data_IF_764907824065
#
_entry.id   IF_764907824065
#
_cell.length_a   1.000
_cell.length_b   1.000
_cell.length_c   1.000
_cell.angle_alpha   90.00
_cell.angle_beta   90.00
_cell.angle_gamma   90.00
#
_symmetry.space_group_name_H-M   'P 1'
#
loop_
_entity.id
_entity.type
_entity.pdbx_description
1 polymer ?
#
# COMPACT_ATOMS: atom_id res chain seq x y z
N UNK A 1 72.28 44.09 38.49
CA UNK A 1 72.29 43.07 38.63
C UNK A 1 70.14 43.14 39.25
N UNK A 2 69.51 42.97 38.10
CA UNK A 2 68.12 42.40 38.71
C UNK A 2 67.52 43.50 39.09
N UNK A 3 66.46 44.12 38.79
CA UNK A 3 64.94 44.28 37.80
C UNK A 3 64.33 42.80 37.72
N UNK A 4 63.49 42.42 38.54
CA UNK A 4 62.03 41.73 38.01
C UNK A 4 61.08 41.98 39.24
N UNK A 5 59.85 43.10 38.87
CA UNK A 5 58.60 42.69 39.13
C UNK A 5 57.24 43.48 38.62
N UNK A 6 57.53 44.09 37.58
CA UNK A 6 56.98 45.18 37.03
C UNK A 6 56.02 44.69 35.69
N UNK A 7 56.61 43.35 35.37
CA UNK A 7 55.97 42.24 34.31
C UNK A 7 54.90 41.80 34.35
N UNK A 8 54.10 41.11 35.11
CA UNK A 8 53.33 40.51 35.58
C UNK A 8 52.15 41.11 35.67
N UNK A 9 51.56 42.08 35.81
CA UNK A 9 50.12 42.79 36.36
C UNK A 9 49.61 42.72 34.92
N UNK A 10 50.78 44.01 33.65
CA UNK A 10 50.42 44.05 32.45
C UNK A 10 50.14 42.87 31.39
N UNK A 11 50.32 41.73 31.70
CA UNK A 11 50.25 40.47 30.91
C UNK A 11 48.99 39.94 31.09
N UNK A 12 48.35 39.96 32.12
CA UNK A 12 47.06 39.48 32.72
C UNK A 12 45.57 40.21 32.19
N UNK A 13 45.82 41.99 31.95
CA UNK A 13 44.82 43.27 31.81
C UNK A 13 45.13 42.83 30.33
N UNK A 14 46.08 42.52 29.37
CA UNK A 14 45.90 42.61 28.13
C UNK A 14 44.87 41.21 27.62
N UNK A 15 45.05 39.83 28.15
CA UNK A 15 44.71 38.90 27.66
C UNK A 15 42.81 38.91 27.90
N UNK A 16 42.44 40.00 29.02
CA UNK A 16 41.16 40.20 29.57
C UNK A 16 40.55 41.11 27.92
N UNK A 17 41.17 41.53 27.72
CA UNK A 17 40.82 42.93 26.72
C UNK A 17 40.76 42.40 25.59
N UNK A 18 41.51 41.63 25.05
CA UNK A 18 41.49 40.85 23.69
C UNK A 18 40.56 39.51 23.85
N UNK A 19 40.56 39.02 24.76
CA UNK A 19 39.38 37.60 25.05
C UNK A 19 37.91 38.25 25.20
N UNK A 20 38.14 39.70 25.56
CA UNK A 20 36.56 39.98 25.76
C UNK A 20 35.90 41.03 24.62
N UNK A 21 36.46 41.54 23.60
CA UNK A 21 36.38 42.00 22.05
C UNK A 21 35.87 40.65 21.07
N UNK A 22 36.44 39.66 21.00
CA UNK A 22 35.97 38.87 20.37
C UNK A 22 34.76 37.94 20.49
N UNK A 23 33.84 38.67 21.56
CA UNK A 23 32.47 38.30 22.17
C UNK A 23 31.05 39.10 21.56
N UNK A 24 31.74 40.65 21.93
CA UNK A 24 30.71 41.44 21.00
C UNK A 24 30.37 42.03 19.58
N UNK A 25 31.33 41.03 18.46
CA UNK A 25 30.98 41.08 17.02
C UNK A 25 30.84 39.85 16.02
N UNK A 26 30.20 38.82 16.54
CA UNK A 26 30.04 37.48 16.68
C UNK A 26 28.54 37.68 16.40
N UNK A 27 28.22 38.44 15.46
CA UNK A 27 26.94 38.59 14.97
C UNK A 27 26.92 38.18 13.63
N UNK A 28 27.58 37.08 13.58
CA UNK A 28 27.18 36.32 12.11
C UNK A 28 26.04 35.85 11.95
N UNK A 29 25.12 36.90 11.17
CA UNK A 29 24.31 36.57 10.31
C UNK A 29 24.69 35.39 9.27
N UNK A 30 24.22 34.22 10.49
CA UNK A 30 24.79 32.40 9.67
C UNK A 30 23.51 33.02 8.35
N UNK A 31 24.09 33.12 6.94
CA UNK A 31 23.19 32.63 5.89
C UNK A 31 22.83 31.60 6.35
N UNK A 32 21.48 31.93 6.21
CA UNK A 32 20.88 30.39 6.56
C UNK A 32 21.03 29.13 5.30
N UNK A 33 21.52 28.40 5.98
CA UNK A 33 22.01 27.48 4.94
C UNK A 33 21.01 27.05 4.45
N UNK A 34 21.52 26.84 3.15
CA UNK A 34 20.14 26.15 1.78
C UNK A 34 19.70 25.41 2.79
N UNK A 35 18.75 24.82 3.02
CA UNK A 35 17.69 24.06 3.90
C UNK A 35 18.34 22.39 2.44
N UNK A 36 19.98 22.00 3.08
CA UNK A 36 19.83 20.84 2.02
C UNK A 36 18.60 20.09 1.41
N UNK A 37 18.94 20.55 -0.15
CA UNK A 37 18.10 20.19 -0.29
C UNK A 37 18.16 18.34 -0.53
N UNK A 38 16.76 18.31 0.28
CA UNK A 38 16.14 16.54 0.10
C UNK A 38 15.87 16.56 -1.09
N UNK A 39 17.24 15.38 -1.39
CA UNK A 39 17.59 14.96 -2.36
C UNK A 39 15.96 13.97 -3.26
N UNK A 40 15.19 14.66 -3.96
CA UNK A 40 13.97 13.43 -3.79
C UNK A 40 14.45 11.99 -4.66
N UNK A 41 14.29 10.83 -4.20
CA UNK A 41 14.88 10.09 -4.96
C UNK A 41 14.03 9.51 -6.51
N UNK A 42 12.98 10.07 -6.67
CA UNK A 42 12.32 10.41 -7.92
C UNK A 42 13.33 10.88 -9.27
N UNK A 43 13.81 12.06 -8.51
CA UNK A 43 14.73 13.22 -9.37
C UNK A 43 16.22 12.91 -9.42
N UNK A 44 16.78 11.94 -8.80
CA UNK A 44 18.00 11.70 -8.19
C UNK A 44 18.68 10.24 -8.31
N UNK A 45 17.50 9.44 -7.64
CA UNK A 45 17.83 8.00 -7.85
C UNK A 45 17.57 7.64 -9.02
N UNK A 46 18.44 6.98 -10.30
CA UNK A 46 18.85 6.47 -11.37
C UNK A 46 17.42 4.88 -11.36
N UNK A 47 17.33 4.36 -10.49
CA UNK A 47 16.24 2.95 -10.22
C UNK A 47 15.12 3.85 -10.11
N UNK A 48 14.68 4.75 -9.22
CA UNK A 48 13.52 5.63 -9.07
C UNK A 48 12.92 6.45 -10.18
N UNK A 49 13.90 6.87 -10.90
CA UNK A 49 13.77 7.74 -12.10
C UNK A 49 12.98 6.63 -13.15
N UNK A 50 14.25 5.97 -13.36
CA UNK A 50 13.42 4.73 -14.39
C UNK A 50 12.26 4.02 -14.20
N UNK A 51 11.69 3.78 -12.75
CA UNK A 51 10.80 3.03 -12.03
C UNK A 51 9.61 4.07 -12.98
N UNK A 52 9.72 5.39 -12.84
CA UNK A 52 8.51 6.35 -13.10
C UNK A 52 8.44 6.44 -14.27
N UNK A 53 9.56 6.64 -15.24
CA UNK A 53 9.12 6.33 -16.23
C UNK A 53 8.44 5.63 -16.95
N UNK A 54 8.16 4.73 -16.40
CA UNK A 54 7.39 3.04 -16.84
C UNK A 54 6.04 3.03 -16.08
N UNK A 55 5.88 3.92 -15.15
CA UNK A 55 4.53 4.16 -14.47
C UNK A 55 3.99 5.91 -14.38
N UNK A 56 3.23 6.47 -13.08
CA UNK A 56 2.39 6.63 -13.33
C UNK A 56 2.29 7.42 -11.82
N UNK A 57 3.27 8.85 -11.47
CA UNK A 57 3.37 9.60 -10.70
C UNK A 57 2.82 11.08 -10.24
N UNK A 58 2.66 11.50 -9.42
CA UNK A 58 1.54 12.61 -9.39
C UNK A 58 1.98 13.45 -8.29
N UNK A 59 2.66 14.36 -8.27
CA UNK A 59 3.61 15.29 -7.48
C UNK A 59 2.87 16.52 -7.07
N UNK A 60 2.80 16.83 -5.80
CA UNK A 60 2.55 17.82 -5.14
C UNK A 60 3.64 18.52 -4.24
N UNK A 61 3.68 19.56 -5.37
CA UNK A 61 5.12 20.84 -5.08
C UNK A 61 4.08 22.39 -4.08
N UNK A 62 5.06 22.23 -3.08
CA UNK A 62 5.02 23.42 -2.48
C UNK A 62 5.27 24.68 -3.40
N UNK A 63 4.68 25.73 -3.43
CA UNK A 63 4.91 27.39 -4.13
C UNK A 63 6.03 27.59 -3.72
N UNK A 64 7.08 27.56 -2.67
CA UNK A 64 8.89 27.65 -2.13
C UNK A 64 9.22 26.76 -3.02
N UNK A 65 8.95 25.81 -4.01
CA UNK A 65 9.53 24.39 -4.80
C UNK A 65 9.82 24.98 -5.79
N UNK A 66 9.41 25.88 -6.68
CA UNK A 66 9.54 25.83 -7.76
C UNK A 66 10.94 25.72 -8.85
N UNK A 67 12.28 25.40 -8.26
CA UNK A 67 13.26 24.79 -8.79
C UNK A 67 12.64 23.23 -9.03
N UNK A 68 11.88 22.74 -8.79
CA UNK A 68 11.62 21.45 -9.02
C UNK A 68 10.72 20.80 -10.16
N UNK A 69 9.93 22.15 -10.66
CA UNK A 69 9.08 21.72 -11.83
C UNK A 69 10.56 21.83 -13.21
N UNK A 70 11.71 22.63 -13.21
CA UNK A 70 12.42 22.35 -14.24
C UNK A 70 13.37 21.13 -13.87
N UNK A 71 13.64 20.94 -12.68
CA UNK A 71 14.21 19.26 -12.47
C UNK A 71 13.35 18.24 -12.97
N UNK A 72 11.92 18.36 -12.83
CA UNK A 72 10.96 17.46 -13.13
C UNK A 72 11.09 17.04 -15.13
N UNK A 73 10.46 18.78 -15.57
CA UNK A 73 10.97 18.46 -17.09
C UNK A 73 12.29 18.54 -17.68
N UNK A 74 13.78 18.46 -16.79
CA UNK A 74 14.50 17.96 -17.26
C UNK A 74 14.93 16.74 -17.35
N UNK A 75 14.38 15.79 -16.40
CA UNK A 75 14.41 14.77 -15.96
C UNK A 75 13.93 13.55 -17.09
N UNK A 76 12.35 14.05 -16.83
CA UNK A 76 11.29 13.35 -17.43
C UNK A 76 11.04 13.85 -19.41
N UNK A 77 11.41 14.99 -19.19
CA UNK A 77 10.90 15.34 -20.49
C UNK A 77 9.65 15.71 -20.97
N UNK A 78 9.26 15.38 -22.56
CA UNK A 78 7.72 14.94 -22.45
C UNK A 78 6.93 14.46 -21.91
N UNK A 79 7.05 13.25 -21.02
CA UNK A 79 6.35 12.31 -20.07
C UNK A 79 6.35 13.17 -19.15
N UNK A 80 6.32 14.17 -18.48
CA UNK A 80 5.88 15.50 -17.86
C UNK A 80 4.89 16.19 -18.04
N UNK A 81 4.27 16.78 -17.22
CA UNK A 81 3.28 17.93 -17.52
C UNK A 81 3.36 18.67 -16.14
N UNK A 82 4.20 19.51 -16.30
CA UNK A 82 4.13 20.32 -15.37
C UNK A 82 3.47 21.65 -15.24
N UNK A 83 2.58 21.93 -13.61
CA UNK A 83 1.36 23.31 -13.40
C UNK A 83 2.59 23.80 -12.72
N UNK A 84 2.70 24.81 -12.58
CA UNK A 84 4.10 25.80 -12.03
C UNK A 84 2.99 26.82 -11.53
N UNK A 85 2.05 27.24 -11.86
CA UNK A 85 1.44 28.39 -11.74
C UNK A 85 0.64 27.86 -10.76
N UNK A 86 -0.03 28.51 -9.50
CA UNK A 86 -1.24 28.52 -8.63
C UNK A 86 -1.97 29.32 -8.68
N UNK A 87 -2.87 28.77 -9.54
CA UNK A 87 -4.51 29.16 -9.67
C UNK A 87 -5.33 28.61 -8.59
N UNK A 88 -5.94 28.89 -7.51
CA UNK A 88 -6.17 27.77 -6.60
C UNK A 88 -7.81 27.95 -7.26
N UNK A 89 -8.45 28.46 -7.99
CA UNK A 89 -9.33 28.21 -8.48
C UNK A 89 -9.54 27.11 -10.01
N UNK A 90 -8.78 27.14 -10.43
CA UNK A 90 -8.61 26.43 -11.51
C UNK A 90 -7.49 24.96 -11.26
N UNK A 91 -6.97 25.16 -10.38
CA UNK A 91 -5.42 23.98 -10.52
C UNK A 91 -5.79 22.34 -10.54
N UNK A 92 -7.02 22.59 -9.75
CA UNK A 92 -7.78 21.29 -9.83
C UNK A 92 -8.06 20.88 -11.44
N UNK A 93 -8.87 21.59 -12.05
CA UNK A 93 -9.36 21.15 -13.18
C UNK A 93 -7.76 21.55 -14.55
N UNK A 94 -7.42 21.58 -14.01
CA UNK A 94 -6.11 21.56 -15.01
C UNK A 94 -4.72 20.32 -14.55
N UNK A 95 -4.93 20.07 -13.05
CA UNK A 95 -4.12 19.05 -12.95
C UNK A 95 -5.50 17.73 -13.91
N UNK A 96 -6.76 17.39 -13.58
CA UNK A 96 -7.34 16.68 -13.92
C UNK A 96 -7.00 16.63 -15.55
N UNK A 97 -7.14 17.87 -16.30
CA UNK A 97 -6.88 17.48 -17.49
C UNK A 97 -6.03 17.05 -18.16
N UNK A 98 -4.30 17.31 -17.35
CA UNK A 98 -3.17 16.64 -17.07
C UNK A 98 -3.15 15.07 -17.19
N UNK A 99 -3.59 14.68 -16.62
CA UNK A 99 -3.89 13.32 -16.05
C UNK A 99 -4.87 12.81 -16.93
N UNK A 100 -6.00 12.92 -17.84
CA UNK A 100 -6.45 12.74 -18.70
C UNK A 100 -5.47 12.69 -20.07
N UNK A 101 -4.71 13.44 -19.89
CA UNK A 101 -3.73 13.17 -21.00
C UNK A 101 -2.94 12.31 -21.21
N UNK A 102 -2.81 11.38 -19.60
CA UNK A 102 -1.90 10.47 -19.60
C UNK A 102 -0.15 10.19 -19.54
N UNK A 103 -0.29 11.31 -19.00
CA UNK A 103 1.52 11.61 -18.53
C UNK A 103 1.90 10.74 -17.54
N UNK A 104 3.28 10.16 -17.79
CA UNK A 104 3.85 9.91 -16.89
C UNK A 104 4.42 10.31 -15.61
N UNK A 105 4.20 11.00 -15.46
CA UNK A 105 4.16 12.17 -14.01
C UNK A 105 3.42 14.00 -14.51
N UNK A 106 2.30 13.93 -13.16
CA UNK A 106 1.67 15.32 -13.54
C UNK A 106 2.36 16.24 -11.86
N UNK A 107 3.03 16.86 -12.11
CA UNK A 107 3.64 18.11 -11.03
C UNK A 107 2.75 19.41 -11.27
N UNK A 108 2.11 19.21 -9.54
CA UNK A 108 1.23 20.71 -9.48
C UNK A 108 1.35 21.40 -8.44
N UNK A 109 1.37 22.56 -8.65
CA UNK A 109 1.57 23.99 -7.41
C UNK A 109 0.74 23.62 -6.75
N UNK A 110 0.45 23.38 -5.45
CA UNK A 110 -0.51 23.48 -4.22
C UNK A 110 -0.56 24.57 -3.40
N UNK A 111 0.16 26.29 -3.63
CA UNK A 111 0.44 27.18 -3.12
C UNK A 111 1.26 26.32 -1.73
N UNK A 112 1.38 27.11 -0.72
CA UNK A 112 2.26 27.40 0.60
C UNK A 112 1.18 26.18 1.71
N UNK A 113 1.92 25.27 1.91
CA UNK A 113 1.31 24.23 2.99
C UNK A 113 0.47 25.08 4.22
N UNK A 114 -0.71 25.72 4.12
CA UNK A 114 -1.40 26.28 5.42
C UNK A 114 -1.15 25.30 6.22
N UNK A 115 -0.65 26.26 8.04
CA UNK A 115 -0.44 25.19 9.01
C UNK A 115 -1.20 24.28 9.71
N UNK A 116 -2.20 24.51 9.34
CA UNK A 116 -3.20 23.40 9.95
C UNK A 116 -4.58 22.99 9.29
N UNK A 117 -4.90 23.19 7.71
CA UNK A 117 -5.43 22.54 7.01
C UNK A 117 -5.07 21.76 5.92
N UNK A 118 -5.03 20.82 5.87
CA UNK A 118 -4.79 19.87 4.50
C UNK A 118 -5.88 19.31 3.55
N UNK A 119 -7.36 19.67 4.33
CA UNK A 119 -8.54 19.34 3.29
C UNK A 119 -8.78 19.88 2.12
N UNK A 120 -8.31 20.59 1.45
CA UNK A 120 -7.93 21.75 0.57
C UNK A 120 -7.35 20.36 -0.84
N UNK A 121 -6.57 19.57 -0.32
CA UNK A 121 -5.85 19.18 -0.86
C UNK A 121 -6.62 17.71 -1.27
N UNK A 122 -7.58 17.38 -0.65
CA UNK A 122 -8.56 16.12 -0.94
C UNK A 122 -8.72 16.03 -2.18
N UNK A 123 -8.97 16.84 -3.16
CA UNK A 123 -9.53 16.61 -4.69
C UNK A 123 -7.90 15.87 -5.54
N UNK A 124 -6.83 16.45 -5.06
CA UNK A 124 -5.52 15.85 -5.80
C UNK A 124 -5.91 14.35 -5.62
N UNK A 125 -5.77 14.30 -4.22
CA UNK A 125 -5.71 12.55 -3.68
C UNK A 125 -7.06 12.10 -4.68
N UNK A 126 -8.22 12.43 -4.58
CA UNK A 126 -9.09 11.51 -5.31
C UNK A 126 -8.78 11.64 -6.73
N UNK A 127 -7.67 12.44 -7.37
CA UNK A 127 -7.82 12.52 -8.81
C UNK A 127 -6.75 11.35 -8.71
N UNK A 128 -5.55 12.11 -8.28
CA UNK A 128 -4.59 10.60 -8.51
C UNK A 128 -5.08 9.21 -8.29
N UNK A 129 -5.89 8.96 -7.20
CA UNK A 129 -6.84 7.42 -7.13
C UNK A 129 -7.44 7.33 -8.95
N UNK A 130 -8.13 7.90 -9.31
CA UNK A 130 -8.99 8.07 -10.13
C UNK A 130 -8.55 7.70 -11.73
N UNK A 131 -7.12 7.89 -11.53
CA UNK A 131 -6.50 8.15 -12.60
C UNK A 131 -5.31 7.15 -12.35
N UNK A 132 -5.18 6.50 -11.85
CA UNK A 132 -4.13 5.40 -11.65
C UNK A 132 -2.46 6.03 -11.10
N UNK A 133 -2.65 7.15 -10.45
CA UNK A 133 -1.29 8.16 -9.84
C UNK A 133 -0.92 7.62 -8.78
N UNK A 134 0.56 6.99 -8.21
CA UNK A 134 0.95 7.16 -7.17
C UNK A 134 1.07 8.24 -6.54
N UNK A 135 0.40 8.98 -5.68
CA UNK A 135 1.02 10.33 -4.86
C UNK A 135 2.11 10.19 -4.07
N UNK A 136 2.68 11.47 -4.32
CA UNK A 136 3.96 12.31 -3.50
C UNK A 136 3.63 13.60 -3.25
N UNK A 137 4.43 13.80 -1.85
CA UNK A 137 4.35 15.27 -1.83
C UNK A 137 5.75 16.01 -1.50
N UNK A 138 6.78 16.87 -2.46
CA UNK A 138 7.73 17.38 -2.27
C UNK A 138 7.70 18.17 -0.63
N UNK A 139 8.94 18.10 0.07
CA UNK A 139 9.16 18.36 1.19
C UNK A 139 8.12 18.42 2.39
N UNK A 140 7.11 16.60 2.52
CA UNK A 140 6.42 16.67 3.10
C UNK A 140 6.33 17.25 4.45
N UNK A 141 5.25 18.21 4.88
CA UNK A 141 5.78 18.74 6.57
C UNK A 141 6.18 17.45 7.84
N UNK A 142 6.71 18.20 8.59
CA UNK A 142 7.17 17.26 9.47
C UNK A 142 5.82 16.46 10.14
N UNK A 143 4.49 16.95 10.88
CA UNK A 143 3.29 16.86 11.03
C UNK A 143 2.36 15.83 10.37
N UNK A 144 2.84 16.00 9.02
CA UNK A 144 2.15 15.23 7.92
C UNK A 144 1.96 13.90 8.06
N UNK A 145 1.28 13.12 8.47
CA UNK A 145 1.42 11.62 8.38
C UNK A 145 0.35 10.64 6.98
N UNK A 146 0.84 9.84 6.20
CA UNK A 146 -0.17 9.35 5.20
C UNK A 146 -1.24 8.84 6.34
N UNK A 147 -1.63 7.76 5.71
CA UNK A 147 -2.60 6.70 6.77
C UNK A 147 -1.62 5.53 6.57
N UNK A 148 -1.14 5.08 5.72
CA UNK A 148 -0.14 4.22 5.71
C UNK A 148 1.27 4.75 4.58
N UNK A 149 2.56 4.04 4.79
CA UNK A 149 3.38 3.96 3.84
C UNK A 149 3.56 2.20 3.17
N UNK A 150 4.06 2.09 2.13
CA UNK A 150 4.10 1.13 1.63
C UNK A 150 4.79 1.34 0.34
N UNK A 151 4.98 -0.18 -0.62
CA UNK A 151 5.52 -0.44 -1.87
C UNK A 151 4.05 -0.37 -2.72
N UNK A 152 4.21 0.37 -3.77
CA UNK A 152 2.98 -0.02 -4.67
C UNK A 152 3.21 0.23 -6.14
N UNK A 153 3.03 -1.31 -6.52
CA UNK A 153 3.13 -1.49 -7.65
C UNK A 153 2.40 -0.36 -8.83
N UNK A 154 2.69 -0.14 -10.07
CA UNK A 154 2.45 0.55 -11.42
C UNK A 154 1.10 -0.54 -11.80
N UNK A 155 0.61 0.20 -13.10
CA UNK A 155 -0.95 -0.09 -13.37
C UNK A 155 -0.45 -1.56 -13.97
N UNK A 156 0.19 -1.03 -14.77
CA UNK A 156 0.65 -2.69 -15.49
C UNK A 156 0.96 -4.21 -14.63
N UNK A 157 1.91 -3.70 -13.53
CA UNK A 157 1.95 -4.54 -13.14
C UNK A 157 0.84 -5.39 -11.71
N UNK A 158 0.32 -4.24 -11.06
CA UNK A 158 -0.67 -4.75 -10.39
C UNK A 158 -1.74 -5.33 -11.15
N UNK A 159 -2.15 -5.33 -12.60
CA UNK A 159 -2.58 -6.12 -13.58
C UNK A 159 -2.57 -7.23 -13.71
N UNK A 160 -1.32 -7.29 -14.32
CA UNK A 160 -0.53 -8.72 -14.99
C UNK A 160 -0.01 -9.22 -13.38
N UNK A 161 -0.06 -9.13 -11.76
CA UNK A 161 0.45 -9.86 -10.79
C UNK A 161 -1.19 -10.55 -10.30
N UNK A 162 -2.09 -9.85 -10.57
CA UNK A 162 -4.01 -9.46 -10.76
C UNK A 162 -4.10 -10.97 -11.50
N UNK A 163 -3.72 -10.65 -12.87
CA UNK A 163 -4.40 -11.97 -14.13
C UNK A 163 -3.11 -12.98 -13.85
N UNK A 164 -2.21 -13.44 -13.47
CA UNK A 164 -1.34 -14.26 -13.35
C UNK A 164 -1.68 -14.98 -11.80
N UNK A 165 -2.23 -14.25 -11.22
CA UNK A 165 -2.39 -15.10 -9.65
C UNK A 165 -4.29 -15.47 -9.50
N UNK A 166 -4.96 -14.76 -10.45
CA UNK A 166 -6.09 -15.89 -10.80
C UNK A 166 -6.07 -16.80 -11.60
N UNK A 167 -5.39 -16.78 -12.52
CA UNK A 167 -5.20 -18.02 -13.19
C UNK A 167 -4.75 -19.50 -12.40
N UNK A 168 -3.72 -18.74 -11.57
CA UNK A 168 -2.90 -19.81 -11.12
C UNK A 168 -4.27 -20.46 -9.76
N UNK A 169 -4.95 -19.90 -9.13
CA UNK A 169 -5.89 -20.15 -8.58
C UNK A 169 -6.95 -21.04 -9.12
N UNK A 170 -7.43 -20.28 -10.67
CA UNK A 170 -8.12 -21.59 -11.10
C UNK A 170 -7.88 -22.64 -11.82
N UNK A 171 -6.50 -22.95 -11.42
CA UNK A 171 -5.43 -23.93 -12.15
C UNK A 171 -5.37 -24.96 -11.13
N UNK A 172 -5.09 -24.45 -10.12
CA UNK A 172 -5.12 -25.11 -8.32
C UNK A 172 -6.73 -25.46 -8.54
N UNK A 173 -7.50 -24.93 -8.59
CA UNK A 173 -8.97 -25.16 -8.24
C UNK A 173 -9.70 -26.55 -9.11
N UNK A 174 -8.42 -26.35 -10.64
CA UNK A 174 -8.71 -27.74 -11.80
C UNK A 174 -8.47 -29.21 -11.11
N UNK A 175 -6.65 -28.57 -10.69
CA UNK A 175 -5.93 -29.70 -10.24
C UNK A 175 -5.67 -30.79 -8.92
N UNK A 176 -6.47 -30.18 -7.57
CA UNK A 176 -6.46 -30.40 -6.53
C UNK A 176 -7.39 -30.69 -6.27
N UNK A 177 -8.31 -31.83 -5.88
CA UNK A 177 -9.85 -31.48 -5.46
C UNK A 177 -9.76 -31.79 -4.17
N UNK A 178 -9.18 -31.90 -2.90
CA UNK A 178 -8.87 -31.41 -1.94
C UNK A 178 -9.41 -29.69 -1.87
N UNK A 179 -8.55 -29.03 -2.65
CA UNK A 179 -8.34 -27.67 -2.49
C UNK A 179 -9.85 -27.42 -3.15
N UNK A 180 -10.20 -27.61 -4.20
CA UNK A 180 -12.11 -27.77 -4.72
C UNK A 180 -12.33 -27.86 -3.73
N UNK A 181 -12.77 -29.06 -3.38
CA UNK A 181 -13.81 -29.47 -1.96
C UNK A 181 -13.71 -28.08 -0.63
N UNK A 182 -12.45 -27.61 -0.41
CA UNK A 182 -12.77 -26.81 0.92
C UNK A 182 -13.35 -25.45 -0.04
N UNK A 183 -12.76 -24.76 -0.95
CA UNK A 183 -13.28 -23.89 -1.43
C UNK A 183 -14.68 -24.23 -2.13
N UNK A 184 -14.91 -25.08 -2.33
CA UNK A 184 -16.55 -25.43 -2.38
C UNK A 184 -17.58 -25.18 -1.46
N UNK A 185 -17.35 -25.39 -0.08
CA UNK A 185 -17.93 -25.89 0.98
C UNK A 185 -17.98 -24.35 1.74
N UNK A 186 -16.52 -23.47 1.39
CA UNK A 186 -17.15 -22.34 1.81
C UNK A 186 -17.42 -21.17 1.70
N UNK A 187 -17.49 -20.91 -0.05
CA UNK A 187 -18.03 -20.33 -0.74
C UNK A 187 -19.43 -20.42 -1.56
N UNK A 188 -19.84 -21.98 -1.12
CA UNK A 188 -20.70 -21.99 -1.53
C UNK A 188 -21.12 -22.25 -3.53
N UNK A 189 -20.08 -21.93 -3.79
CA UNK A 189 -20.07 -22.25 -5.21
C UNK A 189 -19.85 -23.54 -5.66
N UNK A 190 -20.86 -23.70 -6.92
CA UNK A 190 -20.89 -24.76 -7.73
C UNK A 190 -19.98 -25.21 -8.97
N UNK A 191 -19.54 -24.10 -9.15
CA UNK A 191 -18.64 -23.79 -10.20
C UNK A 191 -16.85 -22.94 -9.95
N UNK A 192 -16.38 -23.49 -10.35
CA UNK A 192 -14.84 -22.86 -10.24
C UNK A 192 -15.03 -21.28 -10.57
N UNK A 193 -15.79 -20.62 -11.49
CA UNK A 193 -15.57 -19.59 -11.58
C UNK A 193 -16.33 -18.90 -10.77
N UNK A 194 -17.41 -19.34 -10.04
CA UNK A 194 -18.44 -18.92 -9.17
C UNK A 194 -16.97 -18.64 -7.35
N UNK A 195 -16.29 -19.82 -7.43
CA UNK A 195 -15.71 -19.50 -6.44
C UNK A 195 -14.65 -18.82 -6.65
N UNK A 196 -13.90 -18.66 -7.90
CA UNK A 196 -12.90 -16.98 -8.98
C UNK A 196 -13.90 -16.07 -7.97
N UNK A 197 -14.84 -15.70 -8.15
CA UNK A 197 -15.51 -15.15 -8.08
C UNK A 197 -16.16 -14.16 -6.68
N UNK A 198 -15.94 -14.96 -6.06
CA UNK A 198 -16.00 -15.39 -4.71
C UNK A 198 -15.13 -14.12 -4.18
N UNK A 199 -13.52 -14.56 -4.54
CA UNK A 199 -12.43 -13.36 -4.13
C UNK A 199 -12.88 -12.25 -5.05
N UNK A 200 -13.10 -11.16 -4.32
CA UNK A 200 -13.28 -9.60 -5.12
C UNK A 200 -11.54 -9.04 -4.79
N UNK A 201 -11.11 -8.18 -5.57
CA UNK A 201 -10.15 -7.06 -4.90
C UNK A 201 -10.96 -5.82 -4.09
N UNK A 202 -10.13 -5.89 -3.42
CA UNK A 202 -11.02 -5.38 -1.98
C UNK A 202 -11.20 -3.81 -2.21
N UNK A 203 -12.36 -3.30 -1.75
CA UNK A 203 -12.40 -1.75 -2.39
C UNK A 203 -11.59 -0.74 -1.77
N UNK A 204 -10.62 -1.26 -0.36
CA UNK A 204 -8.88 -0.04 -0.51
C UNK A 204 -8.45 -0.34 -2.00
N UNK A 205 -8.17 -1.53 -1.84
CA UNK A 205 -7.61 -1.60 -3.65
C UNK A 205 -8.17 -0.79 -4.78
N UNK A 206 -7.96 0.53 -4.98
CA UNK A 206 -8.43 1.68 -5.81
C UNK A 206 -7.94 1.27 -7.25
N UNK A 207 -9.06 1.02 -7.64
CA UNK A 207 -9.08 0.89 -9.38
C UNK A 207 -8.27 -0.57 -9.44
N UNK A 208 -7.80 -1.78 -8.77
CA UNK A 208 -7.05 -2.96 -8.82
C UNK A 208 -5.56 -1.92 -8.81
N UNK A 209 -5.05 -1.04 -7.96
CA UNK A 209 -3.94 -0.76 -8.06
C UNK A 209 -3.16 -1.85 -6.34
N UNK A 210 -2.26 -2.70 -6.66
CA UNK A 210 -1.72 -3.78 -5.66
C UNK A 210 -0.82 -2.92 -4.96
N UNK A 211 -0.58 -2.94 -3.66
CA UNK A 211 0.68 -2.19 -2.81
C UNK A 211 0.73 -3.47 -1.47
N UNK A 212 2.25 -3.13 -1.09
CA UNK A 212 2.57 -3.80 0.08
C UNK A 212 2.50 -2.78 1.24
N UNK A 213 1.50 -2.83 2.58
CA UNK A 213 1.67 -1.91 3.52
C UNK A 213 2.53 -2.53 4.23
N UNK A 214 4.24 -1.33 4.67
CA UNK A 214 5.09 -1.36 5.43
C UNK A 214 4.67 -1.37 6.76
N UNK A 215 3.73 0.12 6.98
CA UNK A 215 3.24 0.32 8.25
C UNK A 215 1.73 0.95 7.52
N UNK A 216 0.79 0.84 8.87
CA UNK A 216 -0.22 1.66 9.23
C UNK A 216 -0.08 2.23 10.23
N UNK A 217 -1.20 3.80 10.03
CA UNK A 217 -0.60 5.07 11.07
C UNK A 217 -1.58 4.63 12.12
N UNK A 218 -2.96 5.09 11.49
CA UNK A 218 -4.35 4.50 12.11
C UNK A 218 -4.65 6.02 12.23
N UNK A 219 -5.82 5.98 12.68
CA UNK A 219 -6.84 7.47 13.00
C UNK A 219 -5.84 8.43 14.15
N UNK A 220 -5.14 7.91 14.82
CA UNK A 220 -4.66 8.17 16.02
C UNK A 220 -3.26 7.66 16.13
N UNK A 221 -2.23 8.48 15.72
CA UNK A 221 -0.89 8.33 15.33
C UNK A 221 -0.15 8.69 16.40
N UNK A 222 0.50 7.80 17.06
CA UNK A 222 1.92 8.05 18.17
C UNK A 222 2.83 9.01 18.02
N UNK A 223 3.28 9.34 19.55
CA UNK A 223 4.76 9.98 18.91
C UNK A 223 5.55 9.49 17.98
N UNK A 224 5.64 7.70 18.63
CA UNK A 224 6.28 6.55 17.60
C UNK A 224 6.29 6.27 16.23
N UNK A 225 4.95 6.72 15.92
CA UNK A 225 4.08 6.77 14.63
C UNK A 225 5.01 7.81 13.60
N UNK A 226 5.18 8.99 14.36
CA UNK A 226 5.96 10.27 13.98
C UNK A 226 7.58 10.46 13.83
N UNK A 227 8.27 9.38 14.57
CA UNK A 227 9.45 9.00 14.50
C UNK A 227 9.41 8.14 13.55
N UNK A 228 8.68 7.33 13.38
CA UNK A 228 9.31 6.02 12.61
C UNK A 228 9.01 6.93 11.14
N UNK A 229 7.73 7.49 10.93
CA UNK A 229 8.02 8.15 9.68
C UNK A 229 8.75 8.80 9.65
N UNK A 230 9.36 9.70 10.36
CA UNK A 230 10.45 10.56 9.79
C UNK A 230 11.91 9.80 9.53
N UNK A 231 12.12 8.54 10.38
CA UNK A 231 13.11 7.65 10.26
C UNK A 231 13.09 7.16 8.43
N UNK A 232 11.97 6.83 8.17
CA UNK A 232 11.84 6.59 6.48
C UNK A 232 11.63 7.49 5.30
N UNK A 233 10.62 8.49 5.69
CA UNK A 233 10.04 9.79 4.87
C UNK A 233 11.43 9.44 3.64
N UNK A 234 12.61 9.91 3.64
CA UNK A 234 13.65 10.15 3.01
C UNK A 234 13.97 9.17 2.09
N UNK A 235 12.80 8.03 2.10
CA UNK A 235 12.94 6.76 1.22
C UNK A 235 11.39 7.08 0.36
N UNK A 236 10.42 7.86 0.18
CA UNK A 236 9.14 7.85 -0.57
C UNK A 236 10.18 8.34 -1.86
N UNK A 237 9.20 7.77 -2.93
CA UNK A 237 9.87 7.86 -4.08
C UNK A 237 10.97 6.76 -4.54
N UNK A 238 11.62 6.39 -3.45
CA UNK A 238 11.90 5.21 -3.99
C UNK A 238 11.51 4.31 -4.80
N UNK A 239 11.83 3.15 -5.56
CA UNK A 239 11.83 2.07 -6.33
C UNK A 239 12.77 1.29 -5.67
N UNK A 240 11.79 -0.09 -4.95
CA UNK A 240 12.33 -1.66 -5.11
C UNK A 240 12.04 -2.62 -5.39
N UNK A 241 12.53 -3.41 -6.27
CA UNK A 241 12.14 -4.92 -6.35
C UNK A 241 12.09 -5.57 -4.86
N UNK A 242 10.25 -6.32 -5.25
CA UNK A 242 10.07 -6.98 -4.52
C UNK A 242 9.80 -8.36 -5.09
N UNK A 243 9.94 -9.22 -4.22
CA UNK A 243 9.69 -10.66 -4.83
C UNK A 243 8.50 -11.70 -4.15
N UNK A 244 7.90 -12.00 -4.77
CA UNK A 244 6.81 -12.73 -4.74
C UNK A 244 6.99 -14.21 -3.95
N UNK A 245 7.08 -15.14 -3.53
CA UNK A 245 7.60 -16.48 -2.89
C UNK A 245 6.63 -17.30 -2.80
N UNK A 246 5.47 -16.87 -2.70
CA UNK A 246 3.97 -17.79 -2.89
C UNK A 246 2.70 -17.11 -2.76
N UNK A 247 1.75 -17.83 -3.06
CA UNK A 247 0.58 -17.39 -2.87
C UNK A 247 -0.39 -18.11 -1.99
N UNK A 248 -0.82 -17.65 -1.23
CA UNK A 248 -2.20 -18.01 -0.29
C UNK A 248 -3.60 -18.10 -0.42
N UNK A 249 -3.87 -18.62 0.28
CA UNK A 249 -5.71 -18.92 0.01
C UNK A 249 -5.84 -19.24 1.72
N UNK A 250 -7.43 -18.07 1.73
CA UNK A 250 -8.03 -18.68 3.49
C UNK A 250 -9.73 -18.57 2.70
N UNK A 251 -10.22 -18.81 3.73
CA UNK A 251 -11.66 -18.77 3.46
C UNK A 251 -12.23 -16.93 3.10
N UNK A 252 -11.52 -16.54 3.87
CA UNK A 252 -11.60 -15.36 3.82
C UNK A 252 -11.01 -14.28 2.88
N UNK A 253 -9.49 -14.86 2.24
CA UNK A 253 -8.37 -13.57 1.76
C UNK A 253 -7.63 -14.86 1.22
N UNK A 254 -7.53 -13.86 -0.21
CA UNK A 254 -6.16 -14.64 -1.22
C UNK A 254 -5.00 -13.76 -1.24
N UNK A 255 -3.79 -13.84 -1.17
CA UNK A 255 -2.84 -12.86 -1.03
C UNK A 255 -1.36 -13.20 -1.83
N UNK A 256 -0.58 -11.90 -1.84
CA UNK A 256 0.95 -13.06 -2.49
C UNK A 256 1.43 -12.28 -1.37
N UNK A 257 2.50 -13.57 -0.71
CA UNK A 257 2.98 -13.47 -0.01
C UNK A 257 4.60 -13.08 -0.26
N UNK A 258 5.17 -12.46 0.26
CA UNK A 258 6.25 -11.76 -0.13
C UNK A 258 7.33 -11.77 0.59
N UNK A 259 9.03 -11.27 0.19
CA UNK A 259 9.97 -11.82 0.72
C UNK A 259 10.61 -10.28 0.80
N UNK A 260 10.86 -9.42 1.74
CA UNK A 260 11.63 -8.01 2.05
C UNK A 260 13.13 -8.72 2.03
N UNK A 261 14.03 -7.72 0.82
CA UNK A 261 15.06 -7.51 0.93
C UNK A 261 15.49 -7.25 2.71
N UNK A 262 16.84 -7.27 2.57
CA UNK A 262 17.50 -6.35 3.88
C UNK A 262 17.38 -4.98 3.83
N UNK A 263 17.34 -3.85 2.93
CA UNK A 263 17.25 -2.84 2.86
C UNK A 263 15.29 -2.43 3.00
N UNK A 264 14.45 -3.33 2.62
CA UNK A 264 13.00 -2.91 2.37
C UNK A 264 12.93 -3.71 3.94
N UNK A 265 13.57 -4.19 4.65
CA UNK A 265 13.38 -4.40 6.60
C UNK A 265 13.86 -3.38 7.11
N UNK A 266 14.43 -2.68 6.44
CA UNK A 266 15.15 -1.23 7.57
C UNK A 266 13.72 -0.02 7.24
N UNK A 267 12.50 -0.32 6.34
CA UNK A 267 11.50 0.48 6.23
C UNK A 267 10.38 -0.57 6.82
N UNK A 268 10.65 -1.11 7.50
CA UNK A 268 9.35 -2.29 7.91
C UNK A 268 8.64 -2.00 9.21
N UNK A 269 7.66 -1.68 9.15
CA UNK A 269 7.19 -1.16 10.80
C UNK A 269 6.28 -2.51 10.88
N UNK A 270 5.49 -3.37 10.14
CA UNK A 270 4.19 -4.17 10.31
C UNK A 270 3.96 -5.16 11.18
N UNK A 271 5.56 -5.56 11.51
CA UNK A 271 5.56 -6.86 12.58
C UNK A 271 5.09 -5.68 14.09
N UNK A 272 4.94 -4.70 14.87
CA UNK A 272 4.20 -4.04 15.59
C UNK A 272 2.63 -3.82 15.70
N UNK A 273 2.13 -4.76 14.61
CA UNK A 273 0.89 -4.42 14.58
C UNK A 273 0.19 -5.56 15.35
N UNK A 274 -0.91 -5.62 16.48
CA UNK A 274 -1.26 -6.18 17.38
C UNK A 274 -2.20 -7.17 16.74
N UNK A 275 -2.49 -8.35 16.68
CA UNK A 275 -3.69 -9.30 16.13
C UNK A 275 -4.65 -9.27 16.90
N UNK A 276 -4.57 -8.37 18.39
CA UNK A 276 -6.16 -8.04 18.85
C UNK A 276 -7.19 -7.26 18.68
N UNK A 277 -6.58 -6.27 17.61
CA UNK A 277 -7.48 -5.18 17.25
C UNK A 277 -8.57 -5.43 16.20
N UNK A 278 -8.43 -5.97 15.81
CA UNK A 278 -9.56 -6.57 14.70
C UNK A 278 -10.81 -7.60 15.33
N UNK A 279 -10.38 -8.51 16.56
CA UNK A 279 -11.68 -9.21 17.02
C UNK A 279 -12.55 -8.18 17.40
N UNK A 280 -12.54 -7.02 17.50
CA UNK A 280 -13.50 -6.08 17.87
C UNK A 280 -14.50 -5.66 16.90
N UNK A 281 -13.92 -5.26 15.81
CA UNK A 281 -14.93 -5.00 14.43
C UNK A 281 -15.57 -5.94 14.04
N UNK A 282 -14.82 -7.52 13.84
CA UNK A 282 -16.12 -8.64 13.79
C UNK A 282 -16.76 -8.78 13.99
N UNK A 283 -17.26 -8.56 15.41
CA UNK A 283 -18.21 -8.90 16.48
C UNK A 283 -19.38 -8.16 16.23
N UNK A 284 -19.86 -6.55 15.90
CA UNK A 284 -20.69 -6.44 15.95
C UNK A 284 -21.75 -6.26 14.27
N UNK A 285 -20.76 -7.27 13.67
CA UNK A 285 -21.70 -7.52 11.83
C UNK A 285 -21.61 -9.24 12.27
N UNK A 286 -22.69 -9.78 12.93
CA UNK A 286 -23.15 -11.10 13.54
C UNK A 286 -23.91 -11.91 13.95
N UNK A 287 -24.83 -11.31 14.12
CA UNK A 287 -26.66 -12.17 14.49
C UNK A 287 -26.54 -13.20 13.63
N UNK A 288 -25.88 -14.43 14.18
CA UNK A 288 -26.44 -15.61 13.69
C UNK A 288 -27.70 -15.63 14.30
N UNK A 289 -28.53 -16.62 13.36
CA UNK A 289 -30.02 -17.25 13.61
C UNK A 289 -29.92 -18.04 14.70
N UNK A 290 -30.43 -18.22 15.44
CA UNK A 290 -30.39 -19.25 16.62
C UNK A 290 -31.53 -19.78 16.72
N UNK A 291 -31.48 -21.29 16.19
CA UNK A 291 -32.77 -22.12 15.90
C UNK A 291 -33.38 -22.43 17.21
N UNK A 292 -34.78 -21.75 17.30
CA UNK A 292 -35.59 -22.60 18.86
C UNK A 292 -36.52 -23.21 17.76
N UNK A 293 -36.70 -24.46 17.65
CA UNK A 293 -37.68 -24.89 18.05
C UNK A 293 -38.59 -25.36 19.20
N UNK A 294 -39.72 -24.72 19.03
CA UNK A 294 -40.85 -24.73 20.19
C UNK A 294 -42.14 -24.95 19.82
N UNK A 295 -43.22 -25.84 19.98
CA UNK A 295 -44.09 -26.30 19.90
C UNK A 295 -44.82 -25.54 21.07
N UNK A 296 -45.94 -25.00 20.55
CA UNK A 296 -47.31 -24.78 21.20
C UNK A 296 -48.39 -24.06 20.54
N UNK A 297 -49.94 -25.11 20.45
CA UNK A 297 -51.07 -24.95 19.92
C UNK A 297 -51.87 -24.23 20.25
N UNK A 298 -52.59 -24.07 19.57
CA UNK A 298 -54.29 -23.65 19.42
C UNK A 298 -55.00 -22.42 19.38
N UNK A 299 -56.01 -22.56 18.90
CA UNK A 299 -57.59 -21.31 18.70
C UNK A 299 -57.06 -20.03 17.54
N UNK A 300 -57.87 -19.78 16.74
CA UNK A 300 -59.06 -20.66 16.10
C UNK A 300 -60.20 -19.65 15.64
N UNK A 301 -60.27 -18.96 14.38
CA UNK A 301 -61.23 -18.08 13.87
C UNK A 301 -60.96 -17.98 12.45
N UNK A 302 -62.07 -18.41 11.81
CA UNK A 302 -62.58 -18.05 10.17
C UNK A 302 -62.38 -16.74 10.00
N UNK A 303 -62.34 -16.28 8.94
CA UNK A 303 -63.50 -15.38 8.33
C UNK A 303 -62.50 -14.48 7.12
N UNK A 304 -63.12 -15.08 5.41
CA UNK A 304 -63.42 -14.47 4.57
C UNK A 304 -62.05 -13.32 3.94
N UNK A 305 -61.95 -14.52 2.80
CA UNK A 305 -61.94 -13.67 1.00
C UNK A 305 -61.90 -12.06 1.23
N UNK A 306 -61.51 -11.51 0.90
CA UNK A 306 -61.27 -10.40 0.55
C UNK A 306 -60.10 -10.26 -1.00
N UNK A 307 -60.27 -9.84 -1.93
CA UNK A 307 -59.49 -9.40 -2.34
C UNK A 307 -59.06 -8.11 -2.20
N UNK A 308 -57.63 -7.66 -2.23
CA UNK A 308 -57.58 -5.75 -2.48
C UNK A 308 -55.95 -6.10 -2.61
N UNK A 309 -55.56 -5.08 -3.67
CA UNK A 309 -54.61 -4.97 -4.29
C UNK A 309 -53.27 -4.58 -3.57
N UNK A 310 -52.61 -5.40 -3.40
CA UNK A 310 -51.12 -5.14 -3.03
C UNK A 310 -50.09 -5.01 -3.65
N UNK A 311 -49.68 -4.04 -4.37
CA UNK A 311 -48.63 -3.78 -5.10
C UNK A 311 -47.42 -4.30 -4.85
N UNK A 312 -46.58 -4.81 -5.51
CA UNK A 312 -45.58 -6.00 -5.15
C UNK A 312 -44.60 -4.84 -4.96
N UNK A 313 -43.73 -4.53 -3.94
CA UNK A 313 -42.83 -3.96 -3.58
C UNK A 313 -41.68 -5.06 -3.74
N UNK A 314 -41.39 -5.59 -4.87
CA UNK A 314 -40.26 -6.18 -5.65
C UNK A 314 -39.63 -5.51 -6.61
N UNK A 315 -39.05 -4.56 -6.68
CA UNK A 315 -38.56 -3.71 -7.23
C UNK A 315 -36.89 -2.77 -6.87
N UNK A 316 -36.33 -3.70 -6.33
CA UNK A 316 -35.01 -3.45 -6.37
C UNK A 316 -33.67 -3.93 -6.24
N UNK A 317 -33.86 -5.30 -5.99
CA UNK A 317 -32.81 -6.62 -6.54
C UNK A 317 -32.45 -6.29 -8.16
N UNK A 318 -32.67 -6.24 -8.91
CA UNK A 318 -32.23 -5.90 -10.29
C UNK A 318 -31.77 -4.69 -10.54
N UNK A 319 -30.86 -3.89 -10.04
CA UNK A 319 -29.89 -3.06 -10.48
C UNK A 319 -28.25 -3.43 -10.10
N UNK A 320 -28.35 -4.31 -9.76
CA UNK A 320 -26.58 -4.76 -9.70
C UNK A 320 -26.60 -4.49 -11.37
N UNK A 321 -25.92 -3.86 -12.07
CA UNK A 321 -25.69 -3.79 -13.65
C UNK A 321 -24.53 -4.62 -13.34
N UNK A 322 -24.49 -5.37 -14.51
CA UNK A 322 -23.38 -6.23 -15.21
C UNK A 322 -22.49 -4.75 -15.44
N UNK A 323 -21.87 -4.26 -14.80
CA UNK A 323 -20.42 -3.68 -15.16
C UNK A 323 -19.51 -4.15 -16.14
N UNK A 324 -19.95 -4.78 -17.73
CA UNK A 324 -19.01 -5.07 -18.57
C UNK A 324 -17.75 -4.73 -18.21
N UNK A 325 -17.31 -6.09 -18.30
CA UNK A 325 -16.19 -6.69 -18.15
C UNK A 325 -15.12 -5.20 -19.16
N UNK A 326 -14.60 -4.34 -18.43
CA UNK A 326 -13.95 -3.50 -19.45
C UNK A 326 -13.15 -4.48 -20.16
N UNK A 327 -12.57 -4.43 -21.62
CA UNK A 327 -11.76 -4.73 -22.58
C UNK A 327 -10.99 -4.82 -21.76
N UNK A 328 -9.62 -5.74 -22.03
CA UNK A 328 -8.31 -5.62 -21.55
C UNK A 328 -7.54 -4.09 -21.66
N UNK A 329 -7.59 -3.89 -20.17
CA UNK A 329 -7.18 -2.41 -19.93
C UNK A 329 -5.43 -2.02 -20.96
N UNK A 330 -5.60 -1.41 -21.80
CA UNK A 330 -4.79 -1.00 -22.52
C UNK A 330 -3.28 0.08 -22.05
N UNK A 331 -2.35 -0.33 -20.91
CA UNK A 331 -1.66 0.57 -20.45
C UNK A 331 -0.54 1.42 -21.13
N UNK A 332 -0.85 2.34 -22.49
CA UNK A 332 0.34 2.80 -23.36
C UNK A 332 1.45 3.16 -22.74
N UNK A 333 1.04 4.02 -21.79
CA UNK A 333 2.55 4.80 -20.80
C UNK A 333 2.84 4.03 -19.82
N UNK A 334 2.28 2.49 -19.28
CA UNK A 334 2.77 1.83 -18.19
C UNK A 334 3.65 0.46 -18.66
N UNK A 335 4.62 0.34 -17.84
CA UNK A 335 5.46 -0.92 -18.91
C UNK A 335 5.58 -1.77 -17.45
N UNK A 336 5.10 -2.99 -17.23
CA UNK A 336 5.41 -4.12 -16.44
C UNK A 336 7.25 -4.14 -16.16
N UNK A 337 7.28 -4.43 -14.86
CA UNK A 337 8.38 -5.27 -14.38
C UNK A 337 8.26 -6.53 -14.01
N UNK A 338 6.91 -7.08 -13.94
CA UNK A 338 7.00 -8.35 -13.50
C UNK A 338 7.77 -9.14 -14.54
N UNK A 339 8.65 -10.23 -13.90
CA UNK A 339 9.57 -11.31 -14.29
C UNK A 339 9.40 -12.13 -13.00
N UNK A 340 9.07 -13.50 -13.97
CA UNK A 340 9.39 -14.89 -13.46
C UNK A 340 10.86 -15.18 -13.22
N UNK A 341 11.79 -15.41 -12.19
CA UNK A 341 13.27 -15.90 -12.00
C UNK A 341 13.12 -17.51 -12.15
N UNK A 342 13.82 -17.59 -13.50
CA UNK A 342 13.86 -18.90 -13.72
C UNK A 342 15.45 -19.45 -13.26
N UNK A 343 15.76 -19.68 -11.96
CA UNK A 343 16.48 -20.04 -11.34
C UNK A 343 16.64 -22.07 -11.95
N UNK A 344 17.43 -22.18 -11.81
CA UNK A 344 17.79 -23.95 -11.81
C UNK A 344 17.20 -24.47 -10.41
N UNK A 345 16.01 -23.95 -10.22
CA UNK A 345 14.91 -24.78 -8.89
C UNK A 345 15.19 -26.07 -8.87
N UNK A 346 15.27 -26.88 -7.39
CA UNK A 346 15.07 -28.06 -7.39
C UNK A 346 14.24 -28.51 -7.66
N UNK A 347 13.55 -29.79 -8.21
CA UNK A 347 12.38 -31.08 -7.83
C UNK A 347 12.15 -31.14 -6.50
N UNK A 348 12.57 -30.77 -5.70
CA UNK A 348 12.42 -31.13 -4.31
C UNK A 348 11.85 -29.90 -3.83
N UNK A 349 10.70 -29.97 -3.07
CA UNK A 349 9.95 -29.27 -2.46
C UNK A 349 11.10 -27.98 -1.92
N UNK A 350 10.61 -26.85 -1.84
CA UNK A 350 11.24 -25.97 -1.18
C UNK A 350 10.58 -25.17 -0.49
N UNK A 351 10.23 -25.38 0.96
CA UNK A 351 8.98 -24.58 1.75
C UNK A 351 9.98 -23.33 2.32
N UNK A 352 9.42 -22.12 1.92
CA UNK A 352 10.20 -20.65 1.78
C UNK A 352 9.04 -20.01 3.37
N UNK A 353 9.16 -20.37 4.44
CA UNK A 353 8.58 -19.65 5.36
C UNK A 353 9.49 -18.46 5.05
N UNK A 354 9.05 -17.75 5.41
CA UNK A 354 9.52 -16.43 6.05
C UNK A 354 9.13 -16.57 7.82
N UNK A 355 10.44 -16.58 8.51
CA UNK A 355 10.39 -16.44 9.74
C UNK A 355 10.97 -15.04 10.14
N UNK A 356 10.36 -14.61 11.66
CA UNK A 356 11.09 -13.23 11.72
C UNK A 356 10.31 -11.97 11.37
N UNK A 357 11.26 -10.86 11.31
CA UNK A 357 10.77 -9.15 10.49
C UNK A 357 9.74 -9.50 9.51
N UNK A 358 9.16 -8.75 8.53
CA UNK A 358 8.73 -9.10 6.99
C UNK A 358 7.77 -10.21 7.30
N UNK A 359 7.27 -10.95 7.96
CA UNK A 359 6.33 -12.19 7.98
C UNK A 359 4.79 -11.93 7.84
N UNK A 360 4.58 -10.59 8.20
CA UNK A 360 3.06 -10.10 7.69
C UNK A 360 3.23 -9.60 6.22
N UNK A 361 4.21 -9.78 5.50
CA UNK A 361 4.74 -8.78 4.02
C UNK A 361 3.69 -9.74 2.78
N UNK A 362 2.88 -8.79 2.66
CA UNK A 362 2.15 -9.51 1.56
C UNK A 362 1.20 -8.49 0.49
N UNK A 363 0.77 -8.78 -0.65
CA UNK A 363 -0.32 -8.33 -1.08
C UNK A 363 -1.51 -8.72 -1.26
N UNK A 364 -2.72 -7.96 -1.27
CA UNK A 364 -3.91 -8.20 -1.00
C UNK A 364 -4.31 -8.31 -2.37
N UNK A 365 -5.03 -9.38 -2.96
CA UNK A 365 -5.06 -10.15 -4.10
C UNK A 365 -6.88 -10.18 -4.91
N UNK A 366 -7.03 -10.80 -3.51
CA UNK A 366 -9.06 -11.07 -3.08
C UNK A 366 -9.38 -10.98 -1.90
N UNK A 367 -10.50 -10.32 -1.70
CA UNK A 367 -11.47 -10.87 -0.23
C UNK A 367 -12.37 -11.36 -0.20
N UNK A 368 -13.45 -11.75 0.35
CA UNK A 368 -14.42 -12.44 0.40
C UNK A 368 -15.10 -11.66 0.76
N UNK A 369 -17.00 -11.22 -0.14
CA UNK A 369 -17.79 -10.12 0.84
C UNK A 369 -17.65 -10.10 2.10
N UNK A 370 -17.41 -8.73 2.58
CA UNK A 370 -17.85 -8.01 3.43
C UNK A 370 -16.30 -8.09 4.55
N UNK A 371 -15.19 -8.31 3.38
CA UNK A 371 -13.79 -8.45 4.61
C UNK A 371 -13.22 -7.68 3.91
N UNK A 372 -12.30 -6.67 5.18
CA UNK A 372 -11.25 -6.04 4.48
C UNK A 372 -9.97 -6.21 4.25
N UNK A 373 -9.26 -5.70 3.52
CA UNK A 373 -7.97 -6.26 2.88
C UNK A 373 -6.64 -6.37 4.04
N UNK A 374 -6.96 -5.65 5.03
CA UNK A 374 -5.99 -5.70 6.36
C UNK A 374 -5.99 -7.16 7.05
N UNK A 375 -7.31 -8.03 7.16
CA UNK A 375 -7.42 -9.83 6.79
C UNK A 375 -6.49 -10.46 6.59
N UNK A 376 -6.22 -9.96 5.48
CA UNK A 376 -4.92 -10.96 4.46
C UNK A 376 -3.73 -11.02 5.37
N UNK A 377 -3.11 -10.19 5.75
CA UNK A 377 -2.04 -9.78 6.75
C UNK A 377 -2.42 -10.81 8.05
N UNK A 378 -3.19 -10.99 8.76
CA UNK A 378 -3.52 -11.61 9.96
C UNK A 378 -3.66 -13.31 9.11
N UNK A 379 -4.25 -13.27 8.01
CA UNK A 379 -4.37 -14.39 7.53
C UNK A 379 -3.25 -15.20 7.36
N UNK A 380 -2.13 -14.45 6.66
CA UNK A 380 -0.39 -14.53 6.24
C UNK A 380 -0.10 -14.77 7.99
N UNK A 381 0.07 -14.36 8.86
CA UNK A 381 0.43 -14.64 10.13
C UNK A 381 -0.04 -16.27 10.77
N UNK A 382 -1.70 -16.17 10.73
CA UNK A 382 -2.14 -17.48 11.49
C UNK A 382 -1.30 -18.61 10.75
N UNK A 383 -0.93 -18.30 9.30
CA UNK A 383 -0.33 -19.82 7.74
C UNK A 383 1.19 -19.64 9.05
N UNK A 384 1.90 -18.61 9.17
CA UNK A 384 3.35 -18.52 9.42
C UNK A 384 3.30 -19.04 10.44
N UNK A 385 2.42 -19.57 11.49
CA UNK A 385 2.40 -19.95 13.06
C UNK A 385 2.13 -21.48 13.13
N UNK A 386 1.39 -21.84 12.30
CA UNK A 386 1.16 -22.93 11.16
C UNK A 386 2.66 -23.74 10.97
N UNK A 387 3.10 -23.17 9.72
CA UNK A 387 4.41 -23.51 9.14
C UNK A 387 5.53 -24.00 10.17
N UNK A 388 5.58 -23.30 11.56
CA UNK A 388 6.11 -23.76 12.26
C UNK A 388 6.21 -24.67 13.34
N UNK A 389 4.87 -25.27 13.37
CA UNK A 389 4.15 -26.37 13.52
C UNK A 389 5.30 -27.38 12.82
N UNK A 390 5.81 -28.49 13.64
CA UNK A 390 6.79 -29.63 13.02
C UNK A 390 5.60 -30.89 12.68
N UNK A 391 4.76 -30.60 12.12
CA UNK A 391 3.66 -31.06 11.52
C UNK A 391 3.84 -31.87 10.18
N UNK A 392 3.87 -32.79 9.72
CA UNK A 392 3.11 -33.01 8.46
C UNK A 392 2.48 -32.92 7.56
N UNK A 393 2.29 -31.76 6.98
CA UNK A 393 1.36 -30.97 6.37
C UNK A 393 0.86 -31.53 5.09
N UNK A 394 -0.31 -32.09 4.05
CA UNK A 394 -0.24 -32.59 3.09
C UNK A 394 -0.02 -31.25 1.90
N UNK A 395 0.78 -31.82 0.93
CA UNK A 395 1.47 -31.42 0.20
C UNK A 395 1.26 -31.76 -1.76
N UNK A 396 0.86 -31.05 -2.41
CA UNK A 396 -0.08 -31.33 -3.55
C UNK A 396 1.28 -31.08 -4.79
N UNK A 397 2.41 -31.77 -5.47
CA UNK A 397 3.20 -31.19 -6.67
C UNK A 397 2.06 -30.71 -7.71
N UNK A 398 2.62 -29.16 -8.27
CA UNK A 398 1.31 -28.26 -8.99
C UNK A 398 2.64 -28.17 -10.47
N UNK A 399 1.86 -27.66 -11.34
CA UNK A 399 3.09 -26.99 -12.02
C UNK A 399 3.60 -26.35 -11.81
N UNK A 400 3.88 -24.87 -10.86
CA UNK A 400 4.34 -24.29 -10.71
C UNK A 400 4.67 -23.82 -9.08
N UNK A 401 4.68 -25.34 -8.56
CA UNK A 401 5.39 -25.70 -6.73
C UNK A 401 4.58 -26.57 -6.22
N UNK A 402 4.43 -26.58 -5.28
CA UNK A 402 4.14 -27.37 -4.39
C UNK A 402 2.35 -26.18 -3.26
N UNK A 403 1.34 -27.03 -3.84
CA UNK A 403 0.79 -26.37 -2.89
C UNK A 403 -0.07 -27.09 -1.71
N UNK A 404 0.41 -26.51 -0.33
CA UNK A 404 0.28 -27.24 1.08
C UNK A 404 -1.19 -26.69 1.91
N UNK A 405 -1.63 -28.04 2.05
CA UNK A 405 -2.95 -27.91 2.97
C UNK A 405 -2.41 -27.49 4.54
N UNK A 406 -2.55 -26.37 4.68
CA UNK A 406 -2.77 -26.05 6.63
C UNK A 406 -3.77 -26.61 7.43
N UNK A 407 -5.06 -26.97 6.80
CA UNK A 407 -6.58 -27.45 7.16
C UNK A 407 -7.10 -25.92 7.78
N UNK A 408 -8.65 -26.25 7.78
CA UNK A 408 -9.58 -24.95 7.64
C UNK A 408 -9.65 -24.42 6.66
N UNK A 409 -9.20 -24.74 5.63
CA UNK A 409 -9.49 -23.92 4.43
C UNK A 409 -8.10 -23.16 3.85
N UNK A 410 -6.68 -23.06 4.95
CA UNK A 410 -5.76 -22.26 4.89
C UNK A 410 -4.49 -23.51 3.97
N UNK A 411 -4.59 -22.40 2.70
CA UNK A 411 -3.94 -23.23 1.51
C UNK A 411 -2.49 -22.54 1.12
N UNK A 412 -1.40 -22.81 1.00
CA UNK A 412 0.14 -21.74 0.58
C UNK A 412 0.49 -22.44 -0.95
N UNK A 413 0.58 -22.04 -2.18
CA UNK A 413 1.45 -22.06 -3.26
C UNK A 413 2.49 -21.43 -2.78
N UNK A 414 3.42 -22.85 -2.49
CA UNK A 414 5.03 -22.35 -2.24
C UNK A 414 5.51 -22.52 -4.10
N UNK A 415 5.66 -21.32 -4.31
CA UNK A 415 6.55 -21.13 -5.91
C UNK A 415 7.91 -21.85 -6.23
N UNK A 416 8.21 -22.45 -6.87
CA UNK A 416 9.47 -22.80 -7.58
C UNK A 416 10.01 -21.81 -8.12
N UNK A 417 9.51 -21.33 -8.42
CA UNK A 417 10.50 -19.60 -9.09
C UNK A 417 9.64 -18.56 -8.61
N UNK A 418 10.05 -17.94 -8.12
CA UNK A 418 10.11 -16.33 -7.38
C UNK A 418 9.33 -15.66 -8.52
N UNK A 419 8.42 -14.88 -8.25
CA UNK A 419 8.16 -13.44 -8.98
C UNK A 419 9.12 -11.96 -8.69
N UNK A 420 9.85 -11.41 -9.20
CA UNK A 420 10.20 -10.75 -8.88
C UNK A 420 9.42 -9.44 -9.72
N UNK A 421 8.88 -8.03 -8.67
CA UNK A 421 7.81 -6.91 -9.64
C UNK A 421 8.66 -5.67 -8.69
N UNK A 422 9.04 -4.59 -9.10
CA UNK A 422 9.49 -3.56 -8.70
C UNK A 422 8.28 -2.30 -8.48
N UNK A 423 8.34 -1.85 -6.95
CA UNK A 423 7.43 -1.03 -6.34
C UNK A 423 7.80 0.49 -5.83
N UNK A 424 7.20 1.18 -6.06
CA UNK A 424 7.56 2.89 -5.27
C UNK A 424 7.14 2.72 -4.13
N UNK A 425 7.93 3.41 -3.00
CA UNK A 425 7.53 3.22 -1.75
C UNK A 425 7.00 4.61 -1.33
N UNK A 426 6.09 4.99 -1.21
CA UNK A 426 5.28 5.70 -0.75
C UNK A 426 4.24 5.38 0.26
N UNK A 427 3.40 7.30 0.65
CA UNK A 427 2.69 6.82 1.52
C UNK A 427 1.41 7.83 0.66
N UNK A 428 0.20 6.71 1.74
CA UNK A 428 -1.62 7.23 1.52
C UNK A 428 -1.99 8.24 1.89
N UNK A 429 -2.30 9.36 1.34
CA UNK A 429 -2.81 10.19 2.18
C UNK A 429 -4.47 10.26 1.79
N UNK A 430 -4.74 10.37 3.09
CA UNK A 430 -6.49 10.41 3.69
C UNK A 430 -6.82 11.95 3.88
N UNK A 431 -6.76 13.16 3.19
CA UNK A 431 -6.74 14.64 3.68
C UNK A 431 -8.44 14.97 3.25
N UNK A 432 -9.19 13.85 4.53
CA UNK A 432 -10.66 14.22 4.56
C UNK A 432 -11.03 15.33 5.82
#
# INVERSE_FOLDING_TARGET
>A
MHLKKSHRWLICVAILLIGGIAIALGLTLHPMAPSTSHDDPFLTNPEAIEYVKKSKLMVLVPSSEKTIFQQISDTYGKSATCLPEFDGSKQVEEAQTACSADSNIVAVNIGEFPSSNLSYLSPYSQLALDHNYILSLVNEPENLLPSFVGWHLNEADSCMLGICSHALLEELLKQVPEFYSDFRNVTGGETIAEIVKYYQLASSNHNGMLHCTAKYFGDAPTDLDKKFFNDVKGNITMSYETTVIGLFFTPRTFGARLRLSSEQLKLWGGDNENKKAVLKENKEVGHSPSKDHSHGSASGASIQSKDSEYSDANSSVAKFQTKHMKSARYFPNCQASLAYLTANASDEPDFQPVTGPGRKAHMTLGVAPGVSAVTTGYDLLDIVELEAERKDWPTYPCSRGWLRDYGEGRWVLYMRNSITVDGLFAGVYNFL
#
